data_IF_183324840740
#
_entry.id   IF_183324840740
#
_cell.length_a   1.000
_cell.length_b   1.000
_cell.length_c   1.000
_cell.angle_alpha   90.00
_cell.angle_beta   90.00
_cell.angle_gamma   90.00
#
_symmetry.space_group_name_H-M   'P 1'
#
loop_
_entity.id
_entity.type
_entity.pdbx_description
1 polymer ?
#
# COMPACT_ATOMS: atom_id res chain seq x y z
N UNK A 1 44.41 3.83 35.93
CA UNK A 1 44.13 3.82 34.19
C UNK A 1 43.47 3.03 33.44
N UNK A 2 42.04 2.32 34.32
CA UNK A 2 41.82 1.14 33.74
C UNK A 2 39.68 1.19 34.06
N UNK A 3 39.76 2.69 35.27
CA UNK A 3 38.56 2.82 35.58
C UNK A 3 37.93 4.43 34.36
N UNK A 4 39.05 4.95 33.50
CA UNK A 4 38.24 6.10 32.29
C UNK A 4 37.36 5.18 31.59
N UNK A 5 37.60 3.67 31.47
CA UNK A 5 37.32 3.39 30.01
C UNK A 5 35.74 2.42 30.33
N UNK A 6 35.42 2.53 31.39
CA UNK A 6 33.74 1.47 31.39
C UNK A 6 32.87 2.27 32.08
N UNK A 7 33.24 3.83 31.83
CA UNK A 7 31.75 4.49 31.50
C UNK A 7 31.40 5.11 30.27
N UNK A 8 32.12 4.68 29.31
CA UNK A 8 31.40 5.27 27.79
C UNK A 8 30.85 3.68 27.00
N UNK A 9 30.42 2.86 27.76
CA UNK A 9 29.54 1.34 27.64
C UNK A 9 28.50 1.28 28.00
N UNK A 10 27.37 2.34 28.70
CA UNK A 10 26.11 2.28 29.01
C UNK A 10 24.96 2.81 28.29
N UNK A 11 25.15 2.57 26.64
CA UNK A 11 24.14 3.60 25.56
C UNK A 11 23.91 2.33 24.72
N UNK A 12 24.45 0.73 24.77
CA UNK A 12 23.49 -0.28 24.01
C UNK A 12 22.36 -0.49 24.78
N UNK A 13 21.49 -0.06 25.25
CA UNK A 13 19.91 0.02 25.56
C UNK A 13 18.99 -0.03 24.38
N UNK A 14 18.65 -0.86 23.45
CA UNK A 14 16.96 -1.19 23.11
C UNK A 14 16.55 -0.41 22.33
N UNK A 15 15.99 -0.99 21.38
CA UNK A 15 14.72 -0.72 20.65
C UNK A 15 14.71 0.10 19.32
N UNK A 16 15.52 -0.32 18.21
CA UNK A 16 14.76 -0.62 17.10
C UNK A 16 13.36 -0.76 17.02
N UNK A 17 12.82 -0.39 17.36
CA UNK A 17 11.83 -0.42 16.64
C UNK A 17 11.21 0.40 15.78
N UNK A 18 11.68 -0.27 14.65
CA UNK A 18 11.18 0.78 13.25
C UNK A 18 9.64 1.11 13.45
N UNK A 19 9.42 2.17 13.81
CA UNK A 19 7.92 2.81 13.52
C UNK A 19 8.02 2.85 12.50
N UNK A 20 7.43 1.95 11.44
CA UNK A 20 6.94 2.46 10.10
C UNK A 20 6.10 3.56 10.40
N UNK A 21 6.56 4.92 10.55
CA UNK A 21 6.04 6.04 9.62
C UNK A 21 6.02 5.88 8.36
N UNK A 22 4.02 5.64 8.24
CA UNK A 22 3.70 5.66 7.20
C UNK A 22 4.02 7.43 5.91
N UNK A 23 4.92 7.28 5.46
CA UNK A 23 5.35 8.15 4.93
C UNK A 23 3.84 8.60 3.94
N UNK A 24 3.03 9.52 4.78
CA UNK A 24 2.14 9.92 3.48
C UNK A 24 2.99 10.79 2.11
N UNK A 25 3.44 10.26 1.53
CA UNK A 25 3.43 10.22 0.18
C UNK A 25 2.29 11.37 -0.42
N UNK A 26 2.24 12.67 -0.22
CA UNK A 26 1.60 13.40 -1.24
C UNK A 26 1.46 13.02 -2.71
N UNK A 27 0.77 12.23 -3.19
CA UNK A 27 0.72 11.20 -4.36
C UNK A 27 -0.04 12.93 -4.93
N UNK A 28 1.18 13.66 -5.28
CA UNK A 28 0.14 14.72 -6.38
C UNK A 28 -0.74 14.71 -7.24
N UNK A 29 -0.42 13.92 -7.94
CA UNK A 29 -1.49 13.62 -9.07
C UNK A 29 -2.94 13.06 -8.88
N UNK A 30 -3.00 12.08 -7.43
CA UNK A 30 -4.23 11.92 -7.06
C UNK A 30 -5.30 12.70 -6.04
N UNK A 31 -4.51 13.60 -5.30
CA UNK A 31 -5.18 14.84 -4.86
C UNK A 31 -6.32 15.08 -4.71
N UNK A 32 -6.58 15.77 -6.17
CA UNK A 32 -7.75 15.97 -6.78
C UNK A 32 -9.03 15.40 -6.61
N UNK A 33 -8.62 13.83 -6.44
CA UNK A 33 -9.96 12.39 -6.37
C UNK A 33 -10.64 13.16 -5.46
N UNK A 34 -11.88 13.31 -5.74
CA UNK A 34 -13.22 13.56 -4.47
C UNK A 34 -13.59 12.33 -3.84
N UNK A 35 -13.36 11.14 -4.78
CA UNK A 35 -13.68 9.67 -3.92
C UNK A 35 -12.45 8.62 -3.87
N UNK A 36 -13.08 8.91 -2.38
CA UNK A 36 -11.85 8.49 -1.85
C UNK A 36 -11.89 7.08 -1.75
N UNK A 37 -12.27 6.36 -2.31
CA UNK A 37 -11.74 4.96 -2.79
C UNK A 37 -10.52 4.99 -4.10
N UNK A 38 -11.50 6.04 -5.42
CA UNK A 38 -10.70 6.39 -6.28
C UNK A 38 -9.65 6.67 -5.85
N UNK A 39 -9.54 7.77 -5.15
CA UNK A 39 -8.04 8.42 -4.80
C UNK A 39 -7.27 7.17 -4.05
N UNK A 40 -7.75 6.41 -3.07
CA UNK A 40 -6.77 4.97 -2.76
C UNK A 40 -6.60 4.39 -4.03
N UNK A 41 -7.32 3.51 -5.27
CA UNK A 41 -6.80 3.13 -6.41
C UNK A 41 -5.80 4.12 -7.30
N UNK A 42 -6.21 4.66 -7.12
CA UNK A 42 -4.85 5.93 -7.50
C UNK A 42 -3.44 6.02 -6.96
N UNK A 43 -3.42 5.79 -5.67
CA UNK A 43 -2.48 6.17 -4.79
C UNK A 43 -2.15 4.57 -4.77
N UNK A 44 -2.83 3.24 -5.09
CA UNK A 44 -2.33 2.03 -5.02
C UNK A 44 -1.27 1.74 -6.47
N UNK A 45 -1.96 1.95 -7.13
CA UNK A 45 -1.11 2.47 -8.81
C UNK A 45 0.22 3.07 -9.20
N UNK A 46 0.06 3.99 -8.45
CA UNK A 46 1.34 5.37 -8.41
C UNK A 46 2.24 4.45 -7.27
N UNK A 47 1.73 4.69 -6.31
CA UNK A 47 2.86 3.77 -5.50
C UNK A 47 3.34 1.87 -5.70
N UNK A 48 2.49 1.55 -6.37
CA UNK A 48 2.86 0.03 -6.95
C UNK A 48 2.27 -0.60 -5.46
N UNK A 49 1.41 -0.03 -4.94
CA UNK A 49 1.46 -0.41 -3.21
C UNK A 49 -0.05 -1.15 -2.86
N UNK A 50 -0.17 -2.44 -2.54
CA UNK A 50 -1.35 -3.07 -2.19
C UNK A 50 -2.20 -2.52 -0.90
N UNK A 51 -1.09 -1.97 -0.02
CA UNK A 51 -1.93 -1.46 1.42
C UNK A 51 -2.69 -0.34 1.10
N UNK A 52 -2.65 0.30 -0.23
CA UNK A 52 -3.81 1.40 -0.56
C UNK A 52 -5.40 0.86 -0.76
N UNK A 53 -5.22 -0.57 -1.89
CA UNK A 53 -6.33 -1.30 -1.87
C UNK A 53 -7.06 -1.77 -0.96
N UNK A 54 -6.14 -2.05 0.34
CA UNK A 54 -7.08 -2.56 1.43
C UNK A 54 -7.76 -2.02 2.16
N UNK A 55 -7.73 -0.48 1.94
CA UNK A 55 -8.49 0.80 2.09
C UNK A 55 -9.69 0.84 1.45
N UNK A 56 -9.83 0.74 0.20
CA UNK A 56 -10.80 0.85 0.04
C UNK A 56 -12.63 0.25 0.30
N UNK A 57 -13.39 0.54 0.12
CA UNK A 57 -14.51 -0.08 0.58
C UNK A 57 -15.40 -0.37 -0.38
N UNK A 58 -15.56 -0.28 -1.58
CA UNK A 58 -15.95 -0.92 -2.76
C UNK A 58 -15.35 -2.39 -3.35
N UNK A 59 -15.65 -3.65 -2.55
CA UNK A 59 -15.25 -4.48 -2.91
C UNK A 59 -14.85 -5.45 -4.48
N UNK A 60 -15.64 -4.52 -5.39
CA UNK A 60 -15.13 -5.02 -6.56
C UNK A 60 -13.90 -4.05 -7.09
N UNK A 61 -14.06 -2.97 -6.70
CA UNK A 61 -12.61 -1.24 -6.81
C UNK A 61 -11.52 -2.09 -6.17
N UNK A 62 -11.57 -2.80 -5.13
CA UNK A 62 -10.36 -3.61 -4.18
C UNK A 62 -9.99 -4.65 -4.84
N UNK A 63 -11.20 -6.01 -5.49
CA UNK A 63 -10.38 -6.73 -6.13
C UNK A 63 -9.42 -6.44 -7.81
N UNK A 64 -9.94 -5.80 -8.33
CA UNK A 64 -9.69 -4.84 -9.48
C UNK A 64 -8.48 -3.90 -9.27
N UNK A 65 -8.29 -3.13 -8.51
CA UNK A 65 -6.90 -2.50 -7.54
C UNK A 65 -5.65 -3.74 -7.51
N UNK A 66 -6.44 -4.39 -6.28
CA UNK A 66 -5.19 -6.11 -5.83
C UNK A 66 -4.81 -6.47 -7.27
N UNK A 67 -5.70 -6.78 -8.17
CA UNK A 67 -5.51 -7.61 -9.45
C UNK A 67 -3.94 -6.88 -10.28
N UNK A 68 -4.52 -5.19 -10.24
CA UNK A 68 -3.30 -4.73 -10.94
C UNK A 68 -1.88 -4.41 -10.19
N UNK A 69 -1.88 -4.21 -9.24
CA UNK A 69 -1.08 -4.13 -8.23
C UNK A 69 -0.04 -5.48 -8.30
N UNK A 70 -0.85 -6.41 -8.22
CA UNK A 70 -0.08 -7.77 -8.12
C UNK A 70 -0.14 -8.18 -8.67
N UNK A 71 -0.42 -8.31 -10.56
CA UNK A 71 -0.35 -8.49 -11.62
C UNK A 71 -0.92 -10.04 -11.80
N UNK A 72 -2.41 -10.32 -11.06
CA UNK A 72 -3.18 -11.59 -10.47
C UNK A 72 -4.07 -11.70 -11.02
N UNK A 73 -4.73 -12.60 -12.15
CA UNK A 73 -6.25 -12.38 -12.64
C UNK A 73 -7.04 -13.02 -11.11
N UNK A 74 -6.34 -14.08 -10.49
CA UNK A 74 -7.15 -14.95 -9.11
C UNK A 74 -8.24 -13.60 -9.18
N UNK A 75 -7.60 -12.33 -8.32
CA UNK A 75 -8.34 -11.35 -7.81
C UNK A 75 -9.22 -10.28 -8.53
N UNK A 76 -9.55 -10.98 -9.98
CA UNK A 76 -10.67 -10.72 -11.14
C UNK A 76 -11.41 -11.44 -10.87
N UNK A 77 -11.37 -12.68 -10.73
CA UNK A 77 -12.60 -13.50 -10.48
C UNK A 77 -13.49 -13.54 -9.38
N UNK A 78 -12.92 -12.56 -8.44
CA UNK A 78 -13.78 -12.32 -6.78
C UNK A 78 -14.37 -10.72 -7.24
N UNK A 79 -14.06 -10.08 -8.40
CA UNK A 79 -15.01 -9.36 -8.57
C UNK A 79 -16.68 -10.04 -9.04
N UNK A 80 -17.71 -9.03 -8.87
CA UNK A 80 -19.22 -9.63 -8.33
C UNK A 80 -19.36 -8.86 -9.82
N UNK A 81 -19.07 -8.01 -10.66
CA UNK A 81 -19.88 -7.19 -11.61
C UNK A 81 -18.77 -7.60 -13.02
N UNK A 82 -19.81 -8.61 -13.53
CA UNK A 82 -19.17 -9.32 -14.54
C UNK A 82 -18.30 -8.30 -15.61
N UNK A 83 -18.81 -7.15 -15.96
CA UNK A 83 -18.73 -6.19 -17.23
C UNK A 83 -16.87 -5.55 -16.47
N UNK A 84 -17.09 -5.18 -15.18
CA UNK A 84 -16.09 -5.23 -14.76
C UNK A 84 -14.73 -6.28 -14.27
N UNK A 85 -15.40 -7.81 -14.07
CA UNK A 85 -14.35 -8.59 -14.13
C UNK A 85 -13.93 -9.25 -15.27
N UNK A 86 -14.29 -8.76 -16.53
CA UNK A 86 -13.87 -9.01 -17.93
C UNK A 86 -13.04 -7.82 -18.09
N UNK A 87 -13.11 -6.51 -17.72
CA UNK A 87 -12.47 -5.10 -17.83
C UNK A 87 -11.02 -5.60 -17.12
N UNK A 88 -11.26 -6.30 -15.99
CA UNK A 88 -9.82 -6.46 -15.24
C UNK A 88 -9.38 -7.20 -15.63
N UNK A 89 -9.62 -8.46 -16.48
CA UNK A 89 -8.89 -9.96 -16.64
C UNK A 89 -8.02 -9.10 -18.45
N UNK A 90 -9.01 -8.46 -19.10
CA UNK A 90 -8.05 -7.66 -20.27
C UNK A 90 -6.81 -6.89 -19.83
N UNK A 91 -7.08 -6.31 -18.50
CA UNK A 91 -6.05 -4.70 -18.70
C UNK A 91 -4.87 -5.03 -16.73
N UNK A 92 -5.05 -6.09 -16.39
CA UNK A 92 -3.88 -6.64 -15.98
C UNK A 92 -2.91 -6.60 -16.85
N UNK A 93 -1.59 -6.58 -16.47
CA UNK A 93 -0.40 -6.28 -17.32
C UNK A 93 0.15 -7.57 -17.62
#
# INVERSE_FOLDING_TARGET
MRLLIVLLMLCLNATAATKDYAQKADYEGCNGIQNNDKKLYCQAIDANKAEFCNRIGNGDLQNKCLAKVNNDAKYCKRISDDKKKKSCEQYIR
#
